data_IF_084207781298
#
_entry.id   IF_084207781298
#
_cell.length_a   1.000
_cell.length_b   1.000
_cell.length_c   1.000
_cell.angle_alpha   90.00
_cell.angle_beta   90.00
_cell.angle_gamma   90.00
#
_symmetry.space_group_name_H-M   'P 1'
#
loop_
_entity.id
_entity.type
_entity.pdbx_description
1 polymer ?
#
# COMPACT_ATOMS: atom_id res chain seq x y z
N UNK A 1 11.15 -0.06 13.98
CA UNK A 1 9.83 -0.70 13.28
C UNK A 1 10.08 -1.99 13.67
N UNK A 2 8.81 -2.55 13.72
CA UNK A 2 8.16 -4.25 14.61
C UNK A 2 9.52 -5.10 13.71
N UNK A 3 10.35 -6.29 14.21
CA UNK A 3 10.95 -7.23 13.56
C UNK A 3 10.48 -8.29 12.47
N UNK A 4 10.48 -8.16 11.33
CA UNK A 4 10.13 -9.19 10.19
C UNK A 4 10.54 -10.68 10.77
N UNK A 5 9.75 -11.27 10.87
CA UNK A 5 10.03 -12.77 11.34
C UNK A 5 10.09 -13.55 10.19
N UNK A 6 11.12 -14.01 9.19
CA UNK A 6 10.84 -14.91 8.27
C UNK A 6 11.82 -15.95 8.83
N UNK A 7 11.11 -17.57 7.91
CA UNK A 7 11.99 -18.82 8.01
C UNK A 7 13.52 -18.64 8.04
N UNK A 8 14.22 -19.24 8.72
CA UNK A 8 15.59 -18.90 8.81
C UNK A 8 16.80 -19.26 7.11
N UNK A 9 15.99 -20.44 6.90
CA UNK A 9 16.92 -20.83 5.66
C UNK A 9 16.67 -19.97 4.23
N UNK A 10 16.02 -18.70 4.50
CA UNK A 10 16.13 -17.79 3.61
C UNK A 10 17.44 -16.45 3.68
N UNK A 11 17.64 -16.52 5.41
CA UNK A 11 18.58 -15.47 5.09
C UNK A 11 20.53 -15.27 5.09
N UNK A 12 19.74 -16.94 4.60
CA UNK A 12 21.42 -16.83 3.68
C UNK A 12 21.37 -16.87 1.98
N UNK A 13 20.08 -16.82 1.60
CA UNK A 13 19.70 -16.96 0.28
C UNK A 13 19.43 -15.61 -0.28
N UNK A 14 18.69 -14.40 0.49
CA UNK A 14 18.09 -13.61 0.26
C UNK A 14 18.79 -12.36 0.97
N UNK A 15 18.53 -11.31 0.66
CA UNK A 15 19.25 -9.98 1.29
C UNK A 15 17.42 -9.56 2.23
N UNK A 16 16.97 -10.20 3.40
CA UNK A 16 16.04 -9.96 3.89
C UNK A 16 15.95 -8.46 4.94
N UNK A 17 17.65 -8.30 4.80
CA UNK A 17 17.14 -6.81 5.71
C UNK A 17 17.20 -5.75 4.77
N UNK A 18 17.80 -5.72 3.85
CA UNK A 18 17.11 -5.07 2.28
C UNK A 18 16.22 -5.05 2.50
N UNK A 19 15.24 -6.09 2.15
CA UNK A 19 13.69 -6.42 2.25
C UNK A 19 13.15 -5.27 3.41
N UNK A 20 13.51 -5.91 4.51
CA UNK A 20 12.93 -5.42 5.82
C UNK A 20 12.53 -3.63 5.70
N UNK A 21 14.18 -3.02 4.94
CA UNK A 21 14.46 -1.69 4.87
C UNK A 21 13.55 -0.61 3.88
N UNK A 22 12.68 -1.84 2.89
CA UNK A 22 11.81 -1.68 1.45
C UNK A 22 10.59 -0.52 1.93
N UNK A 23 9.97 -0.57 3.70
CA UNK A 23 9.46 0.30 4.19
C UNK A 23 10.09 1.24 5.07
N UNK A 24 11.35 1.57 5.13
CA UNK A 24 11.64 2.29 5.71
C UNK A 24 12.03 3.86 5.72
N UNK A 25 11.40 4.93 6.26
CA UNK A 25 11.50 6.08 6.27
C UNK A 25 10.01 6.72 5.10
N UNK A 26 9.36 6.29 5.50
CA UNK A 26 8.35 6.41 4.25
C UNK A 26 7.83 8.08 4.47
N UNK A 27 7.32 8.87 3.28
CA UNK A 27 7.11 9.90 3.20
C UNK A 27 5.85 10.24 3.23
N UNK A 28 5.19 9.05 2.69
CA UNK A 28 3.87 8.69 2.54
C UNK A 28 3.67 7.40 2.43
N UNK A 29 2.66 6.73 2.60
CA UNK A 29 1.81 5.55 2.88
C UNK A 29 2.26 4.63 1.86
N UNK A 30 2.88 5.15 0.57
CA UNK A 30 2.69 3.94 -0.76
C UNK A 30 3.71 3.12 -0.61
N UNK A 31 4.15 2.97 -0.16
CA UNK A 31 5.79 1.86 0.07
C UNK A 31 4.12 0.45 0.93
N UNK A 32 3.62 1.25 1.88
CA UNK A 32 3.15 -0.29 2.36
C UNK A 32 2.30 -0.69 1.20
N UNK A 33 1.14 0.37 0.55
CA UNK A 33 0.35 0.00 0.18
C UNK A 33 0.84 -1.11 -1.51
N UNK A 34 2.10 -0.71 -1.48
CA UNK A 34 2.89 -1.28 -2.95
C UNK A 34 2.89 -2.79 -2.30
N UNK A 35 3.69 -2.71 -1.43
CA UNK A 35 4.51 -3.65 -0.36
C UNK A 35 3.15 -4.78 -0.53
N UNK A 36 2.35 -4.40 0.15
CA UNK A 36 1.19 -5.20 0.48
C UNK A 36 0.10 -6.06 -1.14
N UNK A 37 0.19 -4.98 -2.35
CA UNK A 37 -0.20 -5.40 -2.89
C UNK A 37 0.35 -6.52 -3.68
N UNK A 38 1.98 -6.76 -3.86
CA UNK A 38 2.99 -7.45 -4.35
C UNK A 38 2.67 -8.05 -3.79
N UNK A 39 2.67 -8.75 -2.64
CA UNK A 39 2.50 -9.37 -1.26
C UNK A 39 1.32 -10.91 -1.62
N UNK A 40 0.20 -9.64 -2.04
CA UNK A 40 -0.80 -10.28 -2.02
C UNK A 40 -0.72 -11.27 -3.54
N UNK A 41 -0.64 -10.29 -4.87
CA UNK A 41 -0.38 -11.14 -5.88
C UNK A 41 0.67 -12.15 -6.05
N UNK A 42 1.58 -12.26 -5.06
CA UNK A 42 2.69 -13.50 -5.52
C UNK A 42 1.84 -14.30 -4.59
N UNK A 43 1.10 -13.83 -3.87
CA UNK A 43 0.23 -15.41 -3.08
C UNK A 43 -0.52 -16.25 -3.73
N UNK A 44 -1.17 -15.17 -4.47
CA UNK A 44 -2.11 -15.03 -5.77
C UNK A 44 -1.35 -16.05 -7.30
N UNK A 45 -0.39 -16.63 -6.75
CA UNK A 45 0.54 -17.12 -8.11
C UNK A 45 1.05 -16.64 -9.26
N UNK A 46 0.94 -14.81 -8.85
CA UNK A 46 1.66 -14.55 -10.03
C UNK A 46 3.08 -14.22 -10.32
N UNK A 47 3.69 -14.59 -10.92
CA UNK A 47 4.97 -14.48 -11.45
C UNK A 47 5.51 -12.66 -11.75
N UNK A 48 4.68 -12.39 -12.87
CA UNK A 48 4.29 -11.32 -13.79
C UNK A 48 3.15 -10.20 -13.31
N UNK A 49 2.87 -9.12 -13.30
CA UNK A 49 2.37 -8.13 -12.83
C UNK A 49 2.37 -6.94 -13.93
N UNK A 50 1.50 -6.15 -14.00
CA UNK A 50 1.45 -4.40 -14.77
C UNK A 50 1.91 -3.50 -13.80
N UNK A 51 1.61 -2.87 -13.64
CA UNK A 51 2.30 -1.85 -12.84
C UNK A 51 0.75 -1.15 -12.57
N UNK A 52 -0.41 -0.72 -13.39
CA UNK A 52 -1.51 -1.34 -13.74
C UNK A 52 -2.50 -2.15 -12.46
N UNK A 53 -1.69 -3.58 -13.27
CA UNK A 53 -2.55 -4.30 -11.65
C UNK A 53 -1.75 -4.21 -10.24
N UNK A 54 -1.02 -3.87 -10.13
CA UNK A 54 -0.39 -3.27 -8.92
C UNK A 54 -1.39 -2.11 -8.17
N UNK A 55 -1.09 -1.07 -8.78
CA UNK A 55 -1.95 -0.30 -8.23
C UNK A 55 -3.68 -0.27 -8.03
N UNK A 56 -4.05 -0.95 -9.22
CA UNK A 56 -5.32 -1.71 -9.19
C UNK A 56 -5.55 -2.38 -7.16
N UNK A 57 -4.56 -2.77 -7.04
CA UNK A 57 -4.90 -3.30 -5.65
C UNK A 57 -4.53 -2.78 -4.58
N UNK A 58 -3.55 -1.95 -4.86
CA UNK A 58 -3.07 -0.91 -3.89
C UNK A 58 -4.74 0.01 -3.65
N UNK A 59 -5.64 0.24 -4.80
CA UNK A 59 -6.60 1.22 -4.74
C UNK A 59 -7.89 0.35 -3.82
N UNK A 60 -7.83 -1.42 -3.98
CA UNK A 60 -8.52 -1.89 -3.56
C UNK A 60 -8.56 -1.93 -1.88
N UNK A 61 -6.95 -1.97 -1.35
CA UNK A 61 -6.60 -2.26 -0.29
C UNK A 61 -6.51 -0.74 0.67
N UNK A 62 -6.85 0.34 -0.15
CA UNK A 62 -7.12 1.28 -0.16
C UNK A 62 -8.42 1.98 0.29
N UNK A 63 -9.61 1.14 -0.28
CA UNK A 63 -10.65 1.50 -0.49
C UNK A 63 -11.76 1.85 0.76
N UNK A 64 -11.84 0.65 1.44
CA UNK A 64 -12.12 0.66 2.80
C UNK A 64 -11.69 1.79 4.17
N UNK A 65 -10.01 1.75 4.06
CA UNK A 65 -9.73 2.88 5.17
C UNK A 65 -10.32 4.08 4.70
N UNK A 66 -10.46 4.76 3.44
CA UNK A 66 -10.33 6.13 2.73
C UNK A 66 -11.64 6.32 2.74
N UNK A 67 -12.88 5.30 2.48
CA UNK A 67 -14.10 5.77 2.23
C UNK A 67 -14.91 5.67 3.69
N UNK A 68 -14.39 4.71 4.30
CA UNK A 68 -15.63 4.30 5.84
C UNK A 68 -15.05 5.43 6.35
N UNK A 69 -13.56 5.67 7.01
CA UNK A 69 -12.69 6.14 8.43
C UNK A 69 -12.23 7.33 7.19
N UNK A 70 -12.55 8.27 6.16
CA UNK A 70 -11.77 8.95 6.18
C UNK A 70 -10.31 9.50 6.33
N UNK A 71 -9.48 8.16 6.52
CA UNK A 71 -7.78 8.22 6.97
C UNK A 71 -7.32 8.96 5.61
N UNK A 72 -6.47 9.71 6.15
CA UNK A 72 -5.41 10.55 4.78
C UNK A 72 -3.95 9.86 4.56
N UNK A 73 -3.98 9.52 3.28
CA UNK A 73 -2.73 8.39 3.14
C UNK A 73 -1.48 8.82 3.29
N UNK A 74 -1.31 10.49 2.62
CA UNK A 74 -0.45 11.09 3.38
C UNK A 74 0.09 11.86 4.63
N UNK A 75 -1.40 11.99 5.39
CA UNK A 75 -1.44 12.50 6.81
C UNK A 75 -2.13 14.02 6.53
N UNK A 76 -2.18 14.70 7.50
CA UNK A 76 -2.67 16.21 6.86
C UNK A 76 -1.18 16.39 6.73
N UNK A 77 -1.48 17.92 6.06
CA UNK A 77 -0.78 18.88 5.34
C UNK A 77 -1.51 19.82 4.99
N UNK A 78 -1.69 21.40 6.06
CA UNK A 78 -2.22 22.29 6.38
C UNK A 78 -3.75 21.99 5.74
N UNK A 79 -4.19 23.34 5.19
CA UNK A 79 -5.75 23.42 5.39
C UNK A 79 -6.64 22.15 4.64
N UNK A 80 -6.32 21.02 4.66
CA UNK A 80 -7.11 20.32 4.52
C UNK A 80 -7.16 19.06 3.06
N UNK A 81 -5.73 19.80 2.20
CA UNK A 81 -5.89 19.75 0.62
C UNK A 81 -5.29 18.25 0.75
N UNK A 82 -6.16 17.33 0.41
CA UNK A 82 -5.87 15.75 -0.39
C UNK A 82 -4.45 15.94 -1.52
N UNK A 83 -3.45 15.51 -0.91
CA UNK A 83 -1.67 15.34 -1.85
C UNK A 83 -1.64 14.15 -2.41
N UNK A 84 -2.35 13.05 -1.74
CA UNK A 84 -1.95 11.90 -2.21
C UNK A 84 -2.70 11.03 -3.22
N UNK A 85 -2.16 10.23 -4.40
CA UNK A 85 -1.91 9.96 -5.31
C UNK A 85 -3.61 8.97 -5.28
N UNK A 86 -2.71 8.05 -4.65
CA UNK A 86 -3.75 7.01 -4.05
C UNK A 86 -4.63 7.13 -3.78
N UNK A 87 -4.92 8.03 -2.45
CA UNK A 87 -5.98 8.73 -1.84
C UNK A 87 -7.10 9.41 -2.89
N UNK A 88 -6.43 10.20 -3.81
CA UNK A 88 -7.01 10.97 -5.10
C UNK A 88 -7.81 9.55 -6.03
N UNK A 89 -7.25 8.60 -6.48
CA UNK A 89 -7.55 7.69 -7.37
C UNK A 89 -8.88 7.08 -6.51
N UNK A 90 -8.30 6.71 -5.45
CA UNK A 90 -10.07 6.15 -4.41
C UNK A 90 -10.99 7.08 -4.23
N UNK A 91 -10.83 8.27 -4.27
CA UNK A 91 -11.87 9.17 -4.37
C UNK A 91 -12.68 9.55 -5.44
N UNK A 92 -11.60 9.11 -6.87
CA UNK A 92 -12.28 9.67 -8.17
C UNK A 92 -12.99 8.58 -8.08
N UNK A 93 -12.66 7.29 -8.06
CA UNK A 93 -13.48 6.12 -8.37
C UNK A 93 -15.00 5.91 -7.45
N UNK A 94 -14.30 6.26 -6.31
CA UNK A 94 -15.88 6.31 -6.01
C UNK A 94 -17.20 7.16 -6.15
N UNK A 95 -16.38 8.42 -6.63
CA UNK A 95 -17.18 9.66 -7.10
C UNK A 95 -18.07 9.10 -8.73
N UNK A 96 -17.33 8.17 -9.67
CA UNK A 96 -17.62 7.64 -10.80
C UNK A 96 -18.84 6.51 -10.53
N UNK A 97 -18.65 5.57 -9.28
CA UNK A 97 -19.40 4.64 -9.33
C UNK A 97 -20.10 4.53 -8.09
N UNK A 98 -21.32 3.79 -8.01
CA UNK A 98 -22.36 4.12 -6.65
C UNK A 98 -21.68 2.46 -6.02
N UNK A 99 -20.58 2.56 -5.92
CA UNK A 99 -19.70 1.31 -4.60
C UNK A 99 -19.91 1.79 -3.03
N UNK A 100 -20.44 0.93 -2.11
CA UNK A 100 -20.20 1.17 -1.07
C UNK A 100 -18.96 1.09 -0.44
N UNK A 101 -18.79 1.68 0.76
CA UNK A 101 -17.61 2.02 1.63
C UNK A 101 -16.85 0.48 1.67
N UNK A 102 -17.75 -0.52 1.96
CA UNK A 102 -17.48 -1.62 2.44
C UNK A 102 -17.64 -2.85 0.93
N UNK A 103 -17.31 -2.12 -0.34
CA UNK A 103 -17.59 -2.81 -1.45
C UNK A 103 -16.37 -4.11 -1.40
N UNK A 104 -16.39 -5.11 -1.80
CA UNK A 104 -15.75 -6.31 -2.13
C UNK A 104 -14.69 -5.60 -3.35
N UNK A 105 -13.12 -6.79 -3.24
CA UNK A 105 -12.35 -6.54 -4.46
C UNK A 105 -12.91 -6.68 -5.91
N UNK A 106 -13.90 -7.62 -5.91
CA UNK A 106 -13.98 -8.01 -7.11
C UNK A 106 -14.76 -6.57 -7.79
N UNK A 107 -15.68 -5.82 -6.75
CA UNK A 107 -16.78 -5.15 -7.11
C UNK A 107 -15.92 -3.92 -7.63
N UNK A 108 -15.02 -3.62 -7.18
CA UNK A 108 -13.43 -2.25 -7.04
C UNK A 108 -12.98 -2.65 -8.21
N UNK A 109 -12.83 -3.83 -8.84
CA UNK A 109 -11.92 -3.83 -10.21
C UNK A 109 -12.34 -3.84 -11.16
N UNK A 110 -14.20 -4.20 -11.22
CA UNK A 110 -14.83 -4.27 -12.29
C UNK A 110 -15.11 -3.04 -12.18
N UNK A 111 -15.26 -2.19 -11.59
CA UNK A 111 -15.12 -0.53 -11.57
C UNK A 111 -14.25 -0.19 -11.82
N UNK A 112 -12.92 -0.79 -11.95
CA UNK A 112 -11.59 0.16 -12.06
C UNK A 112 -11.69 -0.18 -13.82
N UNK A 113 -12.21 -1.38 -14.29
CA UNK A 113 -11.94 -1.82 -15.37
C UNK A 113 -13.01 -0.87 -16.53
N UNK A 114 -14.44 -0.53 -16.41
CA UNK A 114 -15.54 0.13 -16.44
C UNK A 114 -14.64 1.47 -17.24
N UNK A 115 -14.26 2.15 -15.93
CA UNK A 115 -13.63 3.75 -16.16
C UNK A 115 -12.35 3.86 -16.05
N UNK A 116 -12.04 2.58 -17.03
CA UNK A 116 -10.48 2.24 -17.47
C UNK A 116 -9.91 4.13 -18.17
N UNK A 117 -10.88 4.41 -18.98
CA UNK A 117 -10.73 5.19 -19.81
C UNK A 117 -10.98 7.17 -18.82
N UNK A 118 -11.29 6.92 -17.79
CA UNK A 118 -11.21 8.39 -17.11
C UNK A 118 -9.92 8.68 -16.99
N UNK A 119 -10.12 10.02 -17.79
CA UNK A 119 -8.60 10.77 -17.61
C UNK A 119 -8.27 11.37 -16.17
N UNK A 120 -9.32 11.46 -15.27
CA UNK A 120 -8.66 12.14 -13.77
C UNK A 120 -8.11 10.59 -13.03
N UNK A 121 -8.43 9.98 -13.13
CA UNK A 121 -8.63 8.08 -12.57
C UNK A 121 -7.25 7.80 -13.32
N UNK A 122 -7.18 7.94 -14.88
CA UNK A 122 -5.75 7.82 -15.42
C UNK A 122 -4.36 8.16 -14.90
N UNK A 123 -4.96 9.83 -14.62
CA UNK A 123 -3.47 10.36 -13.93
C UNK A 123 -3.06 10.46 -13.22
N UNK A 124 -4.22 9.96 -12.00
CA UNK A 124 -3.53 9.55 -10.64
C UNK A 124 -2.94 8.45 -10.10
N UNK A 125 -3.22 7.03 -11.03
CA UNK A 125 -3.25 5.87 -11.62
C UNK A 125 -1.29 6.02 -11.99
N UNK A 126 -1.12 7.06 -13.06
CA UNK A 126 0.15 7.09 -13.45
C UNK A 126 1.09 8.07 -12.54
N UNK A 127 0.64 8.77 -11.92
CA UNK A 127 1.40 9.28 -11.11
C UNK A 127 2.21 8.77 -9.64
N UNK A 128 1.53 7.78 -9.76
CA UNK A 128 1.86 6.53 -8.79
C UNK A 128 3.24 5.45 -9.28
N UNK A 129 3.20 5.62 -10.33
CA UNK A 129 4.03 5.01 -11.29
C UNK A 129 5.69 5.43 -11.02
N UNK A 130 5.41 7.20 -11.08
CA UNK A 130 6.48 7.78 -11.17
C UNK A 130 7.63 8.00 -9.66
N UNK A 131 7.34 7.57 -8.88
CA UNK A 131 8.05 6.96 -7.77
C UNK A 131 7.68 5.82 -6.73
N UNK A 132 6.96 5.37 -6.91
CA UNK A 132 6.52 4.08 -5.59
C UNK A 132 7.28 3.32 -5.95
N UNK A 133 7.31 2.19 -7.10
CA UNK A 133 7.66 1.15 -7.86
C UNK A 133 9.34 0.90 -7.44
N UNK A 134 10.09 2.24 -7.65
CA UNK A 134 11.60 1.84 -7.63
C UNK A 134 12.37 2.71 -6.27
N UNK A 135 11.28 3.28 -5.72
CA UNK A 135 11.86 3.80 -4.41
C UNK A 135 11.20 2.80 -2.87
N UNK A 136 10.11 1.98 -3.44
CA UNK A 136 10.27 0.69 -2.65
C UNK A 136 11.43 0.16 -2.10
N UNK A 137 12.73 -0.09 -3.28
CA UNK A 137 13.60 -0.86 -3.19
C UNK A 137 14.84 -0.03 -2.45
N UNK A 138 14.60 1.15 -1.88
CA UNK A 138 15.63 1.96 -1.11
C UNK A 138 16.81 1.02 -0.66
N UNK A 139 15.66 0.00 0.09
CA UNK A 139 16.77 -0.90 1.32
C UNK A 139 17.50 -1.51 0.64
N UNK A 140 17.50 -2.04 -0.54
CA UNK A 140 18.58 -2.59 -1.47
C UNK A 140 20.09 -1.52 -2.38
N UNK A 141 19.12 -0.43 -2.21
CA UNK A 141 20.22 0.82 -3.11
C UNK A 141 21.62 0.63 -2.48
N UNK A 142 22.35 1.15 -3.08
CA UNK A 142 24.32 0.66 -2.84
C UNK A 142 24.97 -0.10 -2.06
N UNK A 143 23.92 -1.22 -2.33
CA UNK A 143 24.48 -2.75 -1.20
C UNK A 143 25.77 -3.22 -2.25
N UNK A 144 25.62 -3.24 -3.59
CA UNK A 144 26.34 -3.83 -4.77
C UNK A 144 27.32 -2.78 -4.85
N UNK A 145 28.17 -3.19 -5.93
CA UNK A 145 29.65 -2.40 -6.47
C UNK A 145 29.18 -0.78 -6.83
N UNK A 146 27.98 -0.24 -7.53
CA UNK A 146 27.54 0.60 -8.60
C UNK A 146 27.12 1.30 -7.26
N UNK A 147 27.43 2.52 -7.42
CA UNK A 147 26.02 3.41 -6.09
C UNK A 147 25.22 4.05 -6.96
N UNK A 148 23.98 4.80 -6.73
CA UNK A 148 22.99 5.83 -7.18
C UNK A 148 22.62 6.64 -6.27
N UNK A 149 22.46 7.79 -6.30
CA UNK A 149 21.64 8.79 -5.84
C UNK A 149 20.18 8.43 -5.38
N UNK A 150 19.25 8.31 -4.42
CA UNK A 150 18.04 7.98 -4.56
C UNK A 150 17.19 9.24 -4.82
N UNK A 151 17.79 10.36 -5.08
CA UNK A 151 16.86 11.79 -5.90
C UNK A 151 17.22 10.86 -7.77
N UNK A 152 17.50 10.28 -8.11
CA UNK A 152 18.12 10.03 -9.62
C UNK A 152 16.38 9.63 -10.16
N UNK A 153 16.08 10.57 -11.42
CA UNK A 153 15.17 10.06 -12.52
C UNK A 153 14.75 8.60 -12.29
N UNK A 154 13.34 8.31 -12.21
CA UNK A 154 12.62 6.74 -12.61
C UNK A 154 13.68 5.73 -13.54
N UNK A 155 13.69 6.57 -15.10
CA UNK A 155 14.73 5.61 -15.92
C UNK A 155 15.81 5.09 -15.41
N UNK A 156 16.92 6.27 -14.66
CA UNK A 156 18.02 6.03 -14.02
C UNK A 156 17.78 4.79 -12.76
N UNK A 157 16.80 5.03 -11.77
CA UNK A 157 16.64 4.03 -10.93
C UNK A 157 16.40 2.32 -11.24
N UNK A 158 15.10 2.31 -12.44
CA UNK A 158 14.46 1.39 -12.42
C UNK A 158 16.32 0.45 -13.77
N UNK A 159 16.98 1.28 -14.57
CA UNK A 159 18.00 0.80 -15.05
C UNK A 159 19.03 0.28 -14.08
N UNK A 160 19.60 0.78 -12.88
CA UNK A 160 20.08 0.44 -12.10
C UNK A 160 19.66 -0.93 -11.19
N UNK A 161 18.54 -1.25 -10.27
CA UNK A 161 17.63 -1.91 -9.98
C UNK A 161 18.01 -3.28 -10.72
N UNK A 162 17.41 -2.95 -12.03
CA UNK A 162 17.82 -3.93 -13.16
C UNK A 162 19.13 -4.69 -13.37
N UNK A 163 20.49 -3.86 -12.95
CA UNK A 163 21.70 -4.11 -13.24
C UNK A 163 21.96 -4.77 -12.15
N UNK A 164 21.47 -4.25 -11.15
CA UNK A 164 22.35 -4.55 -9.70
C UNK A 164 21.45 -6.49 -9.34
N UNK A 165 20.39 -6.34 -9.95
CA UNK A 165 19.53 -7.82 -9.87
C UNK A 165 20.04 -8.78 -10.34
N UNK A 166 20.97 -8.36 -11.65
CA UNK A 166 21.87 -9.17 -12.82
C UNK A 166 22.41 -9.94 -12.11
N UNK A 167 23.32 -8.67 -11.71
CA UNK A 167 25.16 -9.32 -11.49
C UNK A 167 25.43 -9.30 -10.09
N UNK A 168 24.72 -8.43 -9.22
CA UNK A 168 25.11 -8.94 -7.39
C UNK A 168 24.21 -9.06 -6.41
N UNK A 169 22.81 -8.90 -6.52
CA UNK A 169 22.16 -8.74 -5.48
C UNK A 169 20.68 -9.44 -5.96
N UNK A 170 20.14 -10.81 -5.60
CA UNK A 170 18.82 -10.80 -6.17
C UNK A 170 18.04 -10.50 -5.25
N UNK A 171 17.17 -9.32 -6.33
CA UNK A 171 15.93 -8.24 -5.53
C UNK A 171 14.74 -8.82 -5.58
N UNK A 172 14.22 -8.31 -5.04
CA UNK A 172 12.10 -9.09 -4.94
C UNK A 172 12.13 -9.13 -6.39
N UNK A 173 12.06 -7.88 -7.42
CA UNK A 173 11.17 -7.91 -8.54
C UNK A 173 12.12 -6.87 -9.60
N UNK A 174 12.35 -7.40 -11.15
CA UNK A 174 12.79 -6.20 -12.14
C UNK A 174 11.74 -5.71 -12.87
N UNK A 175 12.05 -4.99 -13.77
CA UNK A 175 11.36 -4.48 -14.50
C UNK A 175 11.53 -4.32 -15.91
N UNK A 176 10.54 -4.30 -16.73
CA UNK A 176 10.85 -4.14 -18.32
C UNK A 176 10.81 -3.00 -18.83
N UNK A 177 10.94 -3.09 -20.63
CA UNK A 177 11.17 -1.56 -21.05
C UNK A 177 10.05 -0.70 -21.23
N UNK A 178 8.59 -1.56 -20.89
CA UNK A 178 7.01 -1.27 -21.22
C UNK A 178 7.09 0.29 -20.16
N UNK A 179 6.37 1.36 -20.30
CA UNK A 179 6.01 2.77 -20.01
C UNK A 179 4.84 2.52 -19.16
N UNK A 180 4.96 3.47 -18.16
CA UNK A 180 3.74 3.91 -17.18
C UNK A 180 3.19 2.58 -16.99
N UNK A 181 0.93 2.69 -17.11
CA UNK A 181 0.56 1.31 -16.29
C UNK A 181 1.11 0.28 -16.96
N UNK A 182 1.40 0.22 -18.27
CA UNK A 182 1.94 -1.13 -18.71
C UNK A 182 3.04 -1.62 -18.40
N UNK A 183 4.02 -1.02 -17.80
CA UNK A 183 5.19 -1.59 -17.27
C UNK A 183 5.07 -2.89 -16.58
N UNK A 184 6.04 -3.74 -16.84
CA UNK A 184 5.59 -5.22 -16.26
C UNK A 184 6.63 -5.26 -14.96
N UNK A 185 6.05 -5.53 -14.08
CA UNK A 185 6.97 -6.16 -12.73
C UNK A 185 7.52 -7.68 -12.87
N UNK A 186 8.32 -7.93 -13.09
CA UNK A 186 8.45 -9.66 -12.85
C UNK A 186 9.39 -9.98 -11.13
N UNK A 187 8.92 -11.05 -10.42
CA UNK A 187 9.01 -11.22 -9.69
C UNK A 187 10.31 -12.03 -9.93
N UNK A 188 11.49 -12.32 -8.92
CA UNK A 188 11.94 -13.21 -9.05
C UNK A 188 11.72 -14.82 -7.86
N UNK A 189 12.07 -15.74 -8.67
CA UNK A 189 11.76 -16.85 -7.86
C UNK A 189 11.71 -17.25 -6.39
N UNK A 190 13.28 -17.08 -6.27
CA UNK A 190 13.99 -17.29 -4.67
C UNK A 190 12.88 -16.20 -3.51
N UNK A 191 12.67 -15.31 -4.47
CA UNK A 191 11.74 -14.46 -3.65
C UNK A 191 9.79 -15.07 -3.59
N UNK A 192 9.33 -15.07 -4.41
CA UNK A 192 8.41 -15.79 -4.48
C UNK A 192 8.18 -16.82 -3.86
N UNK A 193 9.07 -18.05 -3.74
CA UNK A 193 8.83 -18.65 -2.60
C UNK A 193 8.85 -18.41 -1.19
N UNK A 194 10.12 -17.29 -0.87
CA UNK A 194 10.07 -16.55 0.67
C UNK A 194 8.58 -16.18 1.00
N UNK A 195 8.11 -15.59 0.22
CA UNK A 195 6.93 -14.35 -0.25
C UNK A 195 5.86 -15.29 0.73
N UNK A 196 5.88 -16.07 -0.53
CA UNK A 196 4.28 -17.46 -0.65
C UNK A 196 4.83 -18.08 0.83
N UNK A 197 5.75 -19.12 1.62
CA UNK A 197 5.91 -19.53 2.62
C UNK A 197 6.09 -18.33 3.96
N UNK A 198 5.84 -17.31 3.95
CA UNK A 198 6.01 -16.38 4.91
C UNK A 198 4.92 -15.68 4.78
N UNK A 199 3.84 -15.66 3.97
CA UNK A 199 2.58 -14.97 3.47
C UNK A 199 1.90 -14.22 4.89
N UNK A 200 1.67 -14.88 5.57
CA UNK A 200 0.78 -14.67 7.07
C UNK A 200 1.43 -13.46 7.90
N UNK A 201 3.00 -13.77 8.22
CA UNK A 201 4.02 -13.17 9.12
C UNK A 201 4.26 -11.84 8.23
N UNK A 202 4.60 -11.95 6.32
CA UNK A 202 4.89 -10.66 5.70
C UNK A 202 3.54 -9.64 5.94
N UNK A 203 2.33 -10.09 5.88
CA UNK A 203 1.36 -9.04 5.66
C UNK A 203 0.63 -8.76 6.99
N UNK A 204 1.29 -9.61 7.91
CA UNK A 204 0.92 -9.27 9.23
C UNK A 204 2.15 -7.56 10.00
N UNK A 205 3.12 -7.96 9.51
CA UNK A 205 4.40 -6.93 9.49
C UNK A 205 3.97 -5.59 8.55
N UNK A 206 3.20 -5.95 7.25
CA UNK A 206 3.37 -4.72 6.93
C UNK A 206 1.91 -4.29 7.42
N UNK A 207 0.73 -4.81 7.72
CA UNK A 207 0.01 -4.17 8.47
C UNK A 207 0.06 -3.29 9.82
N UNK A 208 0.93 -4.04 10.71
CA UNK A 208 1.41 -3.55 11.31
C UNK A 208 2.01 -2.12 11.48
N UNK A 209 3.15 -2.11 10.48
CA UNK A 209 3.94 -0.54 10.39
C UNK A 209 2.86 0.59 9.56
N UNK A 210 2.08 0.39 8.87
CA UNK A 210 0.85 0.92 8.23
C UNK A 210 0.27 1.36 8.82
N UNK A 211 -0.68 0.43 9.71
CA UNK A 211 -1.57 1.06 10.96
C UNK A 211 -0.74 2.21 11.56
N UNK A 212 0.26 1.97 12.35
CA UNK A 212 0.92 2.55 12.95
C UNK A 212 1.58 3.84 12.43
N UNK A 213 1.83 4.01 11.03
CA UNK A 213 2.31 5.29 10.51
C UNK A 213 1.44 6.26 10.15
N UNK A 214 -0.25 5.11 9.64
CA UNK A 214 -1.35 5.92 9.53
C UNK A 214 -1.98 6.56 10.80
N UNK A 215 -1.78 6.09 11.98
CA UNK A 215 -1.82 6.17 13.19
C UNK A 215 -1.58 7.85 13.83
N UNK A 216 -0.20 7.43 13.48
CA UNK A 216 0.75 8.90 13.98
C UNK A 216 0.21 10.11 12.91
N UNK A 217 -0.26 9.85 11.51
CA UNK A 217 -0.11 10.67 10.66
C UNK A 217 -1.63 10.93 10.47
N UNK A 218 -2.35 10.71 11.20
CA UNK A 218 -4.06 10.72 11.42
C UNK A 218 -4.59 11.35 12.95
N UNK A 219 -4.32 12.51 13.49
CA UNK A 219 -3.88 12.51 14.91
C UNK A 219 -5.89 12.71 14.78
N UNK A 220 -6.35 13.38 13.96
CA UNK A 220 -8.27 13.19 14.24
C UNK A 220 -8.64 12.39 13.83
N UNK A 221 -8.34 11.51 13.52
CA UNK A 221 -8.90 9.79 13.59
C UNK A 221 -8.67 9.00 14.75
N UNK A 222 -9.05 9.49 15.74
CA UNK A 222 -9.18 8.47 16.89
C UNK A 222 -9.37 6.62 15.93
N UNK A 223 -8.31 6.00 17.16
CA UNK A 223 -8.71 4.62 16.77
C UNK A 223 -8.41 3.36 15.69
N UNK A 224 -7.34 4.39 15.04
CA UNK A 224 -7.06 3.62 13.37
C UNK A 224 -6.73 2.27 13.79
N UNK A 225 -5.79 2.49 14.25
CA UNK A 225 -5.53 0.51 15.11
C UNK A 225 -6.87 -0.77 14.90
N UNK A 226 -7.78 0.44 15.93
CA UNK A 226 -9.19 -0.66 16.50
C UNK A 226 -9.11 -0.99 15.30
N UNK A 227 -9.78 -0.12 14.38
CA UNK A 227 -10.23 0.53 13.17
C UNK A 227 -10.29 -0.58 12.27
N UNK A 228 -8.72 -0.50 12.18
CA UNK A 228 -7.94 -1.59 10.40
C UNK A 228 -8.08 -2.44 11.15
N UNK A 229 -7.89 -3.27 12.89
CA UNK A 229 -6.95 -4.58 12.98
C UNK A 229 -8.07 -4.99 13.29
N UNK A 230 -9.56 -4.85 13.60
CA UNK A 230 -11.10 -5.51 13.73
C UNK A 230 -11.04 -6.28 12.35
N UNK A 231 -10.99 -6.99 12.18
CA UNK A 231 -12.26 -7.98 11.15
C UNK A 231 -13.55 -8.46 11.35
N UNK A 232 -13.82 -7.61 12.62
CA UNK A 232 -15.37 -8.21 12.71
C UNK A 232 -16.37 -7.16 11.96
N UNK A 233 -17.06 -7.11 10.94
CA UNK A 233 -18.10 -6.26 10.04
C UNK A 233 -19.29 -6.00 11.77
N UNK A 234 -19.03 -6.28 12.21
CA UNK A 234 -20.30 -6.06 13.27
C UNK A 234 -19.90 -5.40 14.00
N UNK A 235 -21.47 -4.94 12.65
CA UNK A 235 -21.79 -3.36 13.03
C UNK A 235 -21.91 -2.75 14.61
N UNK A 236 -21.23 -2.08 14.95
CA UNK A 236 -20.90 -1.02 16.26
C UNK A 236 -22.22 -1.12 16.38
N UNK A 237 -22.92 -1.74 18.38
CA UNK A 237 -23.69 -1.59 18.45
C UNK A 237 -23.95 -0.41 19.58
N UNK A 238 -24.07 0.32 18.07
CA UNK A 238 -24.32 2.39 18.54
C UNK A 238 -25.57 2.09 19.44
N UNK A 239 -26.42 1.21 19.52
CA UNK A 239 -27.48 1.08 20.71
C UNK A 239 -27.39 1.47 22.22
N UNK A 240 -26.25 1.01 22.37
CA UNK A 240 -25.68 1.10 23.78
C UNK A 240 -25.00 2.33 24.01
N UNK A 241 -24.50 3.34 23.03
CA UNK A 241 -23.89 4.74 23.03
C UNK A 241 -24.83 5.29 22.95
N UNK A 242 -26.00 4.86 22.30
CA UNK A 242 -27.12 6.37 22.07
C UNK A 242 -27.71 6.24 23.41
N UNK A 243 -27.66 4.90 23.96
CA UNK A 243 -28.27 4.83 25.39
C UNK A 243 -27.94 5.65 26.25
N UNK A 244 -26.34 5.71 25.99
CA UNK A 244 -25.51 6.34 27.33
C UNK A 244 -26.00 7.99 27.17
N UNK A 245 -26.12 8.14 25.53
CA UNK A 245 -25.97 9.49 25.26
C UNK A 245 -27.36 10.14 25.60
N UNK A 246 -28.39 9.52 25.47
CA UNK A 246 -29.75 9.84 25.41
C UNK A 246 -29.89 10.21 27.29
N UNK A 247 -29.37 8.77 28.24
CA UNK A 247 -29.28 9.16 29.66
C UNK A 247 -28.21 10.39 30.06
N UNK A 248 -27.38 10.44 29.61
CA UNK A 248 -26.73 12.00 29.92
C UNK A 248 -27.11 13.32 29.76
N UNK A 249 -27.96 13.16 28.37
CA UNK A 249 -28.75 14.38 27.81
C UNK A 249 -29.83 14.62 29.21
N UNK A 250 -30.39 13.44 29.25
CA UNK A 250 -31.86 13.58 30.58
C UNK A 250 -31.36 13.86 31.58
N UNK A 251 -29.99 13.68 32.35
CA UNK A 251 -29.18 14.64 33.68
C UNK A 251 -28.72 15.51 33.34
N UNK A 252 -28.91 16.39 32.35
CA UNK A 252 -28.33 17.77 31.86
C UNK A 252 -29.65 17.79 31.17
N UNK A 253 -30.88 19.09 31.73
CA UNK A 253 -31.79 19.41 31.22
C UNK A 253 -30.86 20.96 30.30
N UNK A 254 -30.97 21.31 29.32
CA UNK A 254 -30.25 22.38 28.98
C UNK A 254 -30.73 23.77 29.30
N UNK A 255 -30.31 24.86 30.51
CA UNK A 255 -31.21 25.80 30.69
C UNK A 255 -30.99 26.86 29.52
#
# INVERSE_FOLDING_TARGET
MAELIIDRNYYNKLDIEGFSKMMSSPSYSYKFYWLEAIVQLISANRTEVTYDEIINKMIVNAWFPVQEYHIHLSGIYGEGEVKDNLEKAVSRLFKLSDLPSNADEIQIINKLNEFSDDKELHFYKTELTKNVPYKALSGFANKGTEKIDLNSSAGRMIAYYNRLSGSEILLPYTFNDEKSLKKVVSFNDGWIQMIQDNTVSILGWIKYEKVKWLQNNNPEVPGIVYKLTQEDEKARKLENVRKLWDAILEIRPVK
#
